data_IF_423848253091
#
_entry.id   IF_423848253091
#
_cell.length_a   1.000
_cell.length_b   1.000
_cell.length_c   1.000
_cell.angle_alpha   90.00
_cell.angle_beta   90.00
_cell.angle_gamma   90.00
#
_symmetry.space_group_name_H-M   'P 1'
#
loop_
_entity.id
_entity.type
_entity.pdbx_description
1 polymer ?
#
# COMPACT_ATOMS: atom_id res chain seq x y z
N UNK A 1 -18.26 -11.75 2.94
CA UNK A 1 -17.35 -12.48 1.49
C UNK A 1 -17.74 -11.72 0.55
N UNK A 2 -18.44 -11.45 -0.43
CA UNK A 2 -17.59 -11.36 -1.63
C UNK A 2 -17.41 -10.07 -1.75
N UNK A 3 -18.07 -9.16 -1.02
CA UNK A 3 -17.60 -7.71 -1.23
C UNK A 3 -15.88 -7.39 -0.84
N UNK A 4 -15.77 -7.78 0.29
CA UNK A 4 -14.13 -8.21 0.85
C UNK A 4 -13.46 -8.98 -0.23
N UNK A 5 -13.25 -9.85 -0.69
CA UNK A 5 -12.64 -10.27 -1.97
C UNK A 5 -12.41 -9.39 -3.01
N UNK A 6 -13.84 -8.76 -3.58
CA UNK A 6 -13.32 -7.40 -4.22
C UNK A 6 -12.78 -6.73 -3.93
N UNK A 7 -12.99 -5.72 -2.82
CA UNK A 7 -11.78 -4.76 -2.33
C UNK A 7 -10.36 -5.49 -2.27
N UNK A 8 -10.20 -6.79 -2.08
CA UNK A 8 -8.98 -7.22 -1.73
C UNK A 8 -8.05 -7.44 -3.29
N UNK A 9 -9.01 -8.20 -4.39
CA UNK A 9 -8.36 -7.56 -5.52
C UNK A 9 -8.14 -6.21 -6.16
N UNK A 10 -8.87 -5.27 -5.86
CA UNK A 10 -8.80 -3.93 -6.23
C UNK A 10 -7.40 -3.40 -5.38
N UNK A 11 -7.02 -3.61 -4.45
CA UNK A 11 -5.88 -3.13 -3.54
C UNK A 11 -5.05 -3.91 -4.61
N UNK A 12 -5.11 -5.26 -4.66
CA UNK A 12 -3.61 -5.66 -5.28
C UNK A 12 -3.08 -5.23 -6.32
N UNK A 13 -4.76 -4.94 -7.61
CA UNK A 13 -4.12 -4.51 -8.61
C UNK A 13 -3.20 -2.73 -8.32
N UNK A 14 -4.06 -1.60 -7.18
CA UNK A 14 -3.55 -0.47 -6.79
C UNK A 14 -2.52 -1.10 -6.75
N UNK A 15 -1.71 -1.46 -5.93
CA UNK A 15 -0.49 -2.16 -4.99
C UNK A 15 0.34 -2.30 -6.46
N UNK A 16 -0.03 -3.08 -7.21
CA UNK A 16 0.92 -3.22 -8.43
C UNK A 16 1.34 -2.01 -9.63
N UNK A 17 0.34 -1.70 -9.55
CA UNK A 17 0.49 -0.26 -10.05
C UNK A 17 1.79 1.26 -9.05
N UNK A 18 1.25 1.31 -8.29
CA UNK A 18 2.05 2.23 -7.77
C UNK A 18 3.17 1.27 -7.51
N UNK A 19 3.75 0.39 -6.96
CA UNK A 19 4.82 -0.47 -7.22
C UNK A 19 6.04 -0.26 -8.42
N UNK A 20 5.30 0.01 -9.85
CA UNK A 20 5.35 0.15 -11.02
C UNK A 20 6.17 2.01 -10.90
N UNK A 21 4.97 2.83 -10.76
CA UNK A 21 5.01 4.34 -10.76
C UNK A 21 6.47 4.37 -9.73
N UNK A 22 6.53 3.58 -8.72
CA UNK A 22 7.90 3.81 -7.58
C UNK A 22 9.10 3.86 -8.52
N UNK A 23 9.03 2.34 -8.82
CA UNK A 23 10.20 1.98 -10.08
C UNK A 23 10.70 3.09 -10.89
N UNK A 24 9.49 3.69 -11.27
CA UNK A 24 10.21 4.20 -12.61
C UNK A 24 10.71 5.78 -12.33
N UNK A 25 10.29 6.14 -11.05
CA UNK A 25 10.75 7.31 -10.36
C UNK A 25 11.87 7.25 -9.74
N UNK A 26 12.19 6.26 -9.16
CA UNK A 26 13.99 6.09 -8.51
C UNK A 26 14.68 6.33 -9.72
N UNK A 27 14.59 4.89 -10.72
CA UNK A 27 15.21 5.12 -11.79
C UNK A 27 15.34 6.31 -13.13
N UNK A 28 14.70 7.39 -12.30
CA UNK A 28 14.48 8.68 -12.99
C UNK A 28 15.42 9.34 -12.16
N UNK A 29 15.29 9.53 -10.97
CA UNK A 29 15.86 10.42 -9.70
C UNK A 29 17.53 9.28 -9.40
N UNK A 30 17.81 8.30 -9.88
CA UNK A 30 19.43 7.78 -9.98
C UNK A 30 19.13 7.28 -8.35
N UNK A 31 18.07 7.14 -7.64
CA UNK A 31 18.23 6.85 -5.82
C UNK A 31 18.06 5.72 -5.98
N UNK A 32 18.85 4.97 -5.02
CA UNK A 32 19.31 3.47 -4.19
C UNK A 32 17.30 3.04 -4.39
N UNK A 33 16.93 1.98 -4.65
CA UNK A 33 15.31 1.72 -4.71
C UNK A 33 15.24 1.01 -2.77
N UNK A 34 14.17 2.40 -2.30
CA UNK A 34 13.80 1.85 -0.83
C UNK A 34 13.30 0.14 -0.72
N UNK A 35 12.63 0.13 -2.00
CA UNK A 35 11.42 -0.96 -2.03
C UNK A 35 13.10 -2.32 -2.95
N UNK A 36 12.47 -3.22 -2.02
CA UNK A 36 13.30 -4.37 -2.38
C UNK A 36 12.32 -5.11 -3.13
N UNK A 37 12.78 -6.06 -3.70
CA UNK A 37 12.05 -7.45 -4.52
C UNK A 37 11.48 -7.97 -3.55
N UNK A 38 11.92 -7.87 -2.20
CA UNK A 38 10.87 -8.54 -0.43
C UNK A 38 9.01 -8.06 -0.65
N UNK A 39 9.30 -7.26 -0.54
CA UNK A 39 7.93 -6.11 -0.93
C UNK A 39 7.08 -6.86 -2.14
N UNK A 40 7.56 -7.64 -3.72
CA UNK A 40 6.89 -8.47 -4.32
C UNK A 40 6.35 -9.82 -3.78
N UNK A 41 6.80 -10.19 -2.97
CA UNK A 41 6.25 -11.57 -2.19
C UNK A 41 4.91 -10.72 -1.82
N UNK A 42 3.61 -12.01 -2.04
CA UNK A 42 2.29 -12.04 -1.78
C UNK A 42 2.36 -12.53 -0.07
N UNK A 43 1.79 -11.41 0.83
CA UNK A 43 1.52 -12.38 1.95
C UNK A 43 1.17 -13.59 1.98
N UNK A 44 1.12 -15.00 1.89
CA UNK A 44 0.79 -16.03 2.32
C UNK A 44 -0.24 -15.62 3.11
N UNK A 45 -1.54 -16.05 2.73
CA UNK A 45 -2.76 -15.90 3.29
C UNK A 45 -3.53 -16.57 4.58
N UNK A 46 -2.38 -15.77 5.71
CA UNK A 46 -2.86 -15.81 6.94
C UNK A 46 -3.32 -14.43 7.05
N UNK A 47 -4.84 -14.14 6.61
CA UNK A 47 -5.43 -13.57 6.63
C UNK A 47 -6.58 -14.52 7.89
N UNK A 48 -6.16 -14.51 9.00
CA UNK A 48 -6.98 -13.97 10.04
C UNK A 48 -6.82 -13.05 10.00
N UNK A 49 -8.15 -12.25 10.09
CA UNK A 49 -8.99 -10.82 9.73
C UNK A 49 -8.11 -10.51 11.31
N UNK A 50 -7.60 -9.38 10.66
CA UNK A 50 -6.63 -8.76 11.80
C UNK A 50 -7.56 -7.91 10.83
N UNK A 51 -8.63 -7.09 11.82
CA UNK A 51 -9.13 -5.91 11.93
C UNK A 51 -8.36 -4.81 11.62
N UNK A 52 -8.53 -4.42 10.44
CA UNK A 52 -8.01 -3.48 9.72
C UNK A 52 -8.53 -2.11 10.54
N UNK A 53 -7.69 -1.62 11.89
CA UNK A 53 -7.33 -0.54 12.70
C UNK A 53 -7.92 0.25 11.81
N UNK A 54 -8.90 1.25 12.15
CA UNK A 54 -9.62 2.17 10.97
C UNK A 54 -8.30 3.33 11.62
N UNK A 55 -7.33 3.55 10.64
CA UNK A 55 -6.31 4.18 10.99
C UNK A 55 -7.00 5.91 11.40
N UNK A 56 -7.11 6.02 12.52
CA UNK A 56 -7.24 7.47 13.23
C UNK A 56 -7.26 8.90 12.08
N UNK A 57 -7.85 9.00 11.76
CA UNK A 57 -8.02 10.47 10.71
C UNK A 57 -7.78 11.75 11.87
N UNK A 58 -6.43 11.40 11.86
CA UNK A 58 -5.95 12.80 13.22
C UNK A 58 -6.55 14.00 12.52
N UNK A 59 -7.21 14.47 13.59
CA UNK A 59 -7.66 16.25 13.73
C UNK A 59 -6.43 16.43 13.96
N UNK A 60 -5.84 16.98 12.64
CA UNK A 60 -4.56 17.54 12.29
C UNK A 60 -5.63 19.29 12.72
N UNK A 61 -5.75 19.60 13.68
CA UNK A 61 -5.62 21.15 13.80
C UNK A 61 -4.51 21.66 12.78
N UNK A 62 -4.98 22.22 11.68
CA UNK A 62 -3.71 23.28 11.19
C UNK A 62 -4.42 24.58 12.14
N UNK A 63 -3.26 24.55 12.87
CA UNK A 63 -3.52 26.09 13.53
C UNK A 63 -2.87 26.91 12.41
N UNK A 64 -4.22 28.31 11.67
CA UNK A 64 -4.31 28.78 10.92
C UNK A 64 -4.31 30.32 11.92
N UNK A 65 -2.72 30.71 12.54
CA UNK A 65 -2.67 31.77 13.11
C UNK A 65 -3.44 33.06 13.46
#
# INVERSE_FOLDING_TARGET
MQAQHLIIEALVEEKDGLLQTIKGLQEASGAPAPFDDEWKEEPEEQQEEEEIEEIPLGEGEIDDE
#
